data_IF_623989759764
#
_entry.id   IF_623989759764
#
_cell.length_a   1.000
_cell.length_b   1.000
_cell.length_c   1.000
_cell.angle_alpha   90.00
_cell.angle_beta   90.00
_cell.angle_gamma   90.00
#
_symmetry.space_group_name_H-M   'P 1'
#
loop_
_entity.id
_entity.type
_entity.pdbx_description
1 polymer ?
#
# COMPACT_ATOMS: atom_id res chain seq x y z
N UNK A 1 42.19 -57.78 53.59
CA UNK A 1 41.32 -57.82 52.39
C UNK A 1 39.79 -57.22 52.53
N UNK A 2 39.82 -56.31 52.16
CA UNK A 2 38.10 -56.09 52.21
C UNK A 2 37.90 -54.64 51.44
N UNK A 3 36.43 -55.23 51.08
CA UNK A 3 36.35 -54.97 49.55
C UNK A 3 35.45 -53.61 50.11
N UNK A 4 36.03 -52.20 49.41
CA UNK A 4 35.32 -50.68 48.78
C UNK A 4 34.61 -51.15 47.40
N UNK A 5 33.36 -51.42 47.61
CA UNK A 5 32.29 -51.12 46.13
C UNK A 5 32.54 -49.50 46.01
N UNK A 6 32.59 -49.80 44.39
CA UNK A 6 31.92 -48.43 43.94
C UNK A 6 30.34 -47.54 43.74
N UNK A 7 30.18 -47.01 44.99
CA UNK A 7 28.97 -46.47 44.78
C UNK A 7 28.21 -45.83 43.50
N UNK A 8 27.10 -46.03 43.01
CA UNK A 8 26.15 -45.33 41.98
C UNK A 8 26.32 -43.88 42.00
N UNK A 9 26.79 -43.22 42.93
CA UNK A 9 26.83 -41.33 43.04
C UNK A 9 28.50 -41.01 42.29
N UNK A 10 29.36 -41.81 42.56
CA UNK A 10 30.55 -41.68 41.89
C UNK A 10 30.98 -42.09 40.32
N UNK A 11 29.83 -43.04 40.31
CA UNK A 11 30.01 -43.32 38.47
C UNK A 11 28.85 -42.26 37.42
N UNK A 12 28.01 -41.82 38.33
CA UNK A 12 27.22 -40.76 37.71
C UNK A 12 28.01 -39.87 37.14
N UNK A 13 29.10 -39.18 38.51
CA UNK A 13 29.53 -38.21 38.18
C UNK A 13 30.49 -37.78 37.15
N UNK A 14 31.14 -39.08 36.76
CA UNK A 14 32.26 -39.84 35.51
C UNK A 14 31.83 -39.54 34.42
N UNK A 15 30.30 -39.92 34.28
CA UNK A 15 29.71 -39.93 32.63
C UNK A 15 29.59 -38.25 31.86
N UNK A 16 28.85 -37.85 33.13
CA UNK A 16 28.79 -36.44 33.08
C UNK A 16 29.81 -35.39 32.44
N UNK A 17 31.18 -35.44 32.49
CA UNK A 17 32.57 -35.11 32.07
C UNK A 17 32.50 -36.02 30.21
N UNK A 18 32.39 -36.77 29.64
CA UNK A 18 32.06 -37.35 28.97
C UNK A 18 31.51 -37.05 27.38
N UNK A 19 30.34 -36.82 27.94
CA UNK A 19 29.05 -36.52 26.94
C UNK A 19 29.34 -34.94 26.64
N UNK A 20 30.22 -34.64 26.59
CA UNK A 20 30.30 -32.84 26.46
C UNK A 20 31.10 -32.31 25.77
N UNK A 21 32.01 -33.42 24.68
CA UNK A 21 33.12 -33.09 24.02
C UNK A 21 32.62 -33.74 22.39
N UNK A 22 31.03 -34.12 22.53
CA UNK A 22 30.65 -34.25 21.31
C UNK A 22 29.06 -33.91 20.52
N UNK A 23 28.89 -33.18 21.66
CA UNK A 23 27.37 -32.29 20.77
C UNK A 23 27.33 -30.96 20.82
N UNK A 24 28.46 -30.16 20.11
CA UNK A 24 29.03 -28.93 20.00
C UNK A 24 28.94 -28.71 18.50
N UNK A 25 29.05 -29.98 17.87
CA UNK A 25 29.61 -29.84 16.13
C UNK A 25 27.95 -30.16 15.40
N UNK A 26 26.99 -30.02 16.06
CA UNK A 26 25.90 -30.60 15.56
C UNK A 26 24.72 -29.59 15.38
N UNK A 27 25.01 -28.03 15.48
CA UNK A 27 24.23 -26.96 15.27
C UNK A 27 24.28 -25.68 15.01
N UNK A 28 25.06 -26.37 13.84
CA UNK A 28 25.53 -24.96 13.07
C UNK A 28 25.70 -25.24 11.80
N UNK A 29 24.64 -25.52 10.98
CA UNK A 29 24.62 -25.86 9.83
C UNK A 29 23.22 -25.81 8.72
N UNK A 30 21.99 -26.25 9.67
CA UNK A 30 21.17 -26.42 9.30
C UNK A 30 19.41 -25.23 9.39
N UNK A 31 20.44 -23.93 9.21
CA UNK A 31 20.03 -22.57 8.76
C UNK A 31 20.17 -21.94 7.51
N UNK A 32 21.17 -22.40 6.57
CA UNK A 32 21.00 -21.82 5.31
C UNK A 32 20.75 -23.08 3.90
N UNK A 33 19.31 -22.91 4.46
CA UNK A 33 18.83 -23.60 3.05
C UNK A 33 16.79 -23.69 3.42
N UNK A 34 17.00 -22.13 3.91
CA UNK A 34 15.19 -21.89 3.60
C UNK A 34 16.08 -20.78 2.18
N UNK A 35 16.05 -21.37 0.89
CA UNK A 35 16.12 -20.69 -0.03
C UNK A 35 14.45 -20.84 -0.72
N UNK A 36 13.99 -20.08 -0.30
CA UNK A 36 12.49 -19.69 -0.73
C UNK A 36 12.29 -19.71 -2.30
N UNK A 37 12.22 -21.20 -2.75
CA UNK A 37 11.65 -21.40 -4.20
C UNK A 37 10.99 -19.92 -4.62
N UNK A 38 12.15 -19.55 -5.57
CA UNK A 38 11.87 -17.99 -5.99
C UNK A 38 11.69 -18.49 -7.63
N UNK A 39 10.42 -18.27 -7.74
CA UNK A 39 10.02 -18.55 -8.91
C UNK A 39 10.41 -18.35 -10.30
N UNK A 40 10.76 -18.46 -11.12
CA UNK A 40 11.88 -17.99 -12.43
C UNK A 40 11.33 -16.81 -13.08
N UNK A 41 10.04 -16.17 -12.41
CA UNK A 41 9.46 -14.98 -12.87
C UNK A 41 9.69 -13.93 -11.70
N UNK A 42 10.27 -14.30 -10.51
CA UNK A 42 10.56 -13.16 -9.50
C UNK A 42 11.44 -12.19 -9.77
N UNK A 43 11.41 -10.69 -9.55
CA UNK A 43 12.14 -9.96 -9.29
C UNK A 43 12.22 -9.33 -7.84
N UNK A 44 13.52 -8.92 -7.55
CA UNK A 44 13.95 -8.60 -6.44
C UNK A 44 14.09 -7.42 -5.98
N UNK A 45 13.74 -6.58 -5.42
CA UNK A 45 13.84 -5.26 -5.08
C UNK A 45 14.57 -4.60 -3.56
N UNK A 46 15.66 -4.34 -3.45
CA UNK A 46 16.82 -4.00 -2.61
C UNK A 46 16.15 -2.60 -2.17
N UNK A 47 15.84 -2.76 -1.16
CA UNK A 47 14.90 -1.79 -0.29
C UNK A 47 13.44 -1.25 0.06
N UNK A 48 12.75 -1.32 1.27
CA UNK A 48 11.84 -0.80 1.41
C UNK A 48 12.01 0.43 1.56
N UNK A 49 12.47 1.29 1.10
CA UNK A 49 11.62 2.92 0.80
C UNK A 49 10.98 3.06 0.29
N UNK A 50 10.31 4.67 -0.30
CA UNK A 50 9.81 5.24 -1.41
C UNK A 50 9.89 4.77 -2.56
N UNK A 51 10.60 4.59 -2.76
CA UNK A 51 10.92 4.28 -4.67
C UNK A 51 11.05 2.60 -4.54
N UNK A 52 11.42 1.97 -3.32
CA UNK A 52 11.76 0.69 -3.93
C UNK A 52 10.06 0.11 -3.25
N UNK A 53 9.44 0.63 -2.66
CA UNK A 53 8.14 0.30 -2.77
C UNK A 53 7.39 0.31 -3.96
N UNK A 54 7.54 1.48 -4.30
CA UNK A 54 6.68 1.96 -5.53
C UNK A 54 7.61 1.33 -6.98
N UNK A 55 8.30 0.93 -6.85
CA UNK A 55 8.94 0.20 -7.82
C UNK A 55 8.34 -1.30 -7.69
N UNK A 56 8.45 -2.44 -6.42
CA UNK A 56 7.69 -3.34 -6.55
C UNK A 56 6.29 -3.09 -7.12
N UNK A 57 5.54 -2.21 -6.93
CA UNK A 57 4.33 -2.36 -6.72
C UNK A 57 3.63 -2.32 -8.39
N UNK A 58 5.16 -1.14 -9.21
CA UNK A 58 4.95 -0.84 -10.67
C UNK A 58 4.62 -2.66 -11.28
N UNK A 59 5.66 -3.17 -10.56
CA UNK A 59 6.32 -4.78 -11.18
C UNK A 59 5.04 -5.48 -10.80
N UNK A 60 4.43 -5.37 -9.73
CA UNK A 60 3.24 -6.53 -9.07
C UNK A 60 2.16 -6.25 -10.23
N UNK A 61 1.69 -4.95 -10.22
CA UNK A 61 0.97 -4.38 -11.31
C UNK A 61 0.99 -4.98 -12.86
N UNK A 62 2.01 -5.59 -13.10
CA UNK A 62 2.42 -6.48 -14.32
C UNK A 62 2.22 -7.43 -14.32
N UNK A 63 1.54 -7.83 -13.56
CA UNK A 63 1.55 -9.74 -12.79
C UNK A 63 2.84 -10.31 -12.78
N UNK A 64 3.73 -9.37 -12.20
CA UNK A 64 5.34 -9.88 -12.19
C UNK A 64 5.62 -10.07 -10.56
N UNK A 65 6.18 -11.59 -10.15
CA UNK A 65 5.87 -11.81 -8.99
C UNK A 65 7.12 -11.04 -8.23
N UNK A 66 7.12 -10.29 -7.11
CA UNK A 66 8.27 -9.36 -6.62
C UNK A 66 8.95 -9.57 -4.88
N UNK A 67 9.65 -9.52 -4.74
CA UNK A 67 10.58 -9.71 -3.58
C UNK A 67 10.97 -8.65 -2.88
N UNK A 68 10.52 -7.96 -2.01
CA UNK A 68 11.40 -6.51 -0.97
C UNK A 68 12.38 -7.17 -0.08
N UNK A 69 13.52 -6.86 -0.50
CA UNK A 69 14.27 -7.18 0.76
C UNK A 69 14.71 -5.76 1.28
N UNK A 70 14.78 -5.41 2.28
CA UNK A 70 15.60 -4.29 3.74
C UNK A 70 16.32 -4.66 4.47
N UNK A 71 18.05 -3.43 4.53
CA UNK A 71 18.35 -3.88 5.37
C UNK A 71 18.42 -3.89 6.74
N UNK A 72 16.84 -3.54 7.15
CA UNK A 72 16.72 -2.78 8.27
C UNK A 72 15.04 -4.05 8.31
N UNK A 73 14.97 -3.91 10.27
CA UNK A 73 13.75 -4.85 10.24
C UNK A 73 12.76 -3.81 10.56
N UNK A 74 12.70 -2.73 9.74
CA UNK A 74 11.79 -1.53 9.44
C UNK A 74 11.58 -1.07 7.88
N UNK A 75 10.75 0.05 7.50
CA UNK A 75 10.20 -0.02 6.22
C UNK A 75 10.24 1.23 6.08
N UNK A 76 10.31 1.79 5.08
CA UNK A 76 10.25 3.55 5.08
C UNK A 76 12.29 4.00 4.74
N UNK A 77 12.90 3.10 4.20
CA UNK A 77 14.64 3.59 3.74
C UNK A 77 15.12 4.29 4.67
N UNK A 78 15.57 5.27 4.41
CA UNK A 78 16.28 6.33 4.57
C UNK A 78 15.12 7.92 5.98
N UNK A 79 14.06 7.99 5.70
CA UNK A 79 13.41 8.70 6.31
C UNK A 79 13.79 8.76 7.88
N UNK A 80 13.57 7.82 8.98
CA UNK A 80 13.77 8.15 10.12
C UNK A 80 15.24 8.98 10.71
N UNK A 81 16.63 7.92 9.46
CA UNK A 81 17.70 8.89 9.53
C UNK A 81 17.53 9.83 8.68
N UNK A 82 17.05 10.76 7.66
CA UNK A 82 17.30 11.81 7.74
C UNK A 82 16.53 13.08 8.07
N UNK A 83 15.72 12.15 9.03
CA UNK A 83 14.82 12.95 10.30
C UNK A 83 15.62 13.46 11.20
N UNK A 84 16.11 12.64 12.18
CA UNK A 84 17.56 12.80 12.82
C UNK A 84 18.04 13.91 12.30
N UNK A 85 18.61 13.75 11.32
CA UNK A 85 19.89 14.55 10.73
C UNK A 85 19.43 16.18 10.84
N UNK A 86 18.06 16.04 10.37
CA UNK A 86 17.53 17.42 10.33
C UNK A 86 16.85 18.16 11.85
N UNK A 87 16.38 17.11 12.82
CA UNK A 87 15.68 17.28 13.68
C UNK A 87 16.43 16.04 15.04
N UNK A 88 17.75 15.99 15.51
CA UNK A 88 18.03 15.31 16.58
C UNK A 88 17.26 14.69 17.57
N UNK A 89 16.42 15.27 17.97
CA UNK A 89 15.84 15.05 19.07
C UNK A 89 14.39 14.46 19.18
N UNK A 90 14.09 13.96 17.57
CA UNK A 90 13.29 12.89 17.17
C UNK A 90 13.59 11.37 17.05
N UNK A 91 14.88 11.08 17.98
CA UNK A 91 15.43 9.66 17.49
C UNK A 91 14.63 8.84 18.42
N UNK A 92 14.48 9.19 19.64
CA UNK A 92 13.91 8.41 20.63
C UNK A 92 12.50 8.37 20.54
N UNK A 93 11.60 9.37 19.71
CA UNK A 93 10.22 9.70 20.23
C UNK A 93 9.50 9.50 18.38
N UNK A 94 10.36 9.12 17.67
CA UNK A 94 9.13 9.08 16.52
C UNK A 94 9.33 7.71 15.92
N UNK A 95 8.56 6.95 15.50
CA UNK A 95 8.26 5.68 14.39
C UNK A 95 7.12 6.15 13.69
N UNK A 96 7.57 5.45 12.51
CA UNK A 96 7.08 5.32 10.95
C UNK A 96 5.57 4.44 11.23
N UNK A 97 4.46 5.28 11.73
CA UNK A 97 2.90 4.48 11.93
C UNK A 97 2.57 3.73 10.57
N UNK A 98 2.69 4.53 9.55
CA UNK A 98 2.02 3.55 8.02
C UNK A 98 2.80 4.51 6.90
N UNK A 99 2.91 3.93 5.86
CA UNK A 99 3.22 4.26 4.64
C UNK A 99 2.38 3.93 3.69
N UNK A 100 1.71 4.89 2.89
CA UNK A 100 0.43 5.24 2.44
C UNK A 100 1.19 5.37 1.09
N UNK A 101 0.62 4.08 0.07
CA UNK A 101 1.03 5.00 -1.59
C UNK A 101 -0.61 5.21 -2.05
N UNK A 102 -0.87 6.63 -2.25
CA UNK A 102 -1.64 6.74 -3.39
C UNK A 102 -2.42 5.72 -4.68
N UNK A 103 -1.22 5.60 -4.54
CA UNK A 103 -1.60 5.00 -5.95
C UNK A 103 -1.14 3.98 -6.71
N UNK A 104 -1.39 3.04 -5.33
CA UNK A 104 -2.19 1.42 -5.29
C UNK A 104 -3.29 1.62 -4.51
N UNK A 105 -4.20 2.41 -4.08
CA UNK A 105 -5.06 2.24 -3.52
C UNK A 105 -6.13 1.82 -4.34
N UNK A 106 -7.16 1.14 -4.66
CA UNK A 106 -7.75 0.10 -5.78
C UNK A 106 -9.04 1.58 -5.84
N UNK A 107 -9.13 2.65 -4.94
CA UNK A 107 -10.05 3.26 -4.81
C UNK A 107 -9.72 5.16 -5.00
N UNK A 108 -8.32 5.55 -5.04
CA UNK A 108 -7.66 6.33 -5.08
C UNK A 108 -7.00 6.81 -6.67
N UNK A 109 -6.34 5.50 -7.06
CA UNK A 109 -5.45 5.20 -7.99
C UNK A 109 -4.45 6.37 -8.27
N UNK A 110 -4.14 7.49 -7.09
CA UNK A 110 -3.10 8.81 -7.76
C UNK A 110 -3.85 9.50 -6.11
N UNK A 111 -2.88 10.49 -6.34
CA UNK A 111 -2.97 11.22 -4.91
C UNK A 111 -3.61 12.95 -5.82
N UNK A 112 -3.82 13.37 -6.42
CA UNK A 112 -4.50 14.11 -6.93
C UNK A 112 -4.51 13.81 -8.41
N UNK A 113 -5.41 15.24 -9.56
CA UNK A 113 -5.24 15.18 -10.85
C UNK A 113 -3.95 16.43 -11.38
N UNK A 114 -3.18 15.77 -11.83
CA UNK A 114 -2.22 16.27 -12.51
C UNK A 114 -2.28 16.42 -14.06
N UNK A 115 -2.74 17.50 -14.38
CA UNK A 115 -3.03 17.51 -16.22
C UNK A 115 -1.53 17.60 -16.83
N UNK A 116 -0.70 17.23 -17.65
CA UNK A 116 0.34 17.59 -18.65
C UNK A 116 0.04 18.59 -19.26
N UNK A 117 1.30 19.50 -19.86
CA UNK A 117 0.86 20.70 -20.00
C UNK A 117 -0.14 20.43 -21.93
N UNK A 118 -0.87 21.20 -21.60
CA UNK A 118 -1.95 21.10 -23.36
C UNK A 118 -3.56 20.37 -22.74
N UNK A 119 -3.62 19.34 -21.71
CA UNK A 119 -4.18 18.24 -20.98
C UNK A 119 -5.95 18.90 -20.68
N UNK A 120 -5.80 20.05 -20.11
CA UNK A 120 -6.02 21.24 -19.92
C UNK A 120 -7.13 21.78 -20.13
N UNK A 121 -6.70 22.09 -21.64
CA UNK A 121 -7.64 22.90 -22.54
C UNK A 121 -8.93 21.51 -23.24
N UNK A 122 -7.96 20.58 -23.56
CA UNK A 122 -8.78 19.49 -24.12
C UNK A 122 -10.08 18.70 -23.62
N UNK A 123 -9.50 18.45 -21.83
CA UNK A 123 -10.00 17.41 -21.12
C UNK A 123 -10.41 17.97 -20.00
N UNK A 124 -10.38 19.60 -19.39
CA UNK A 124 -11.43 19.67 -18.47
C UNK A 124 -12.80 20.39 -18.14
N UNK A 125 -13.04 20.52 -19.10
CA UNK A 125 -14.22 21.04 -19.16
C UNK A 125 -15.29 20.23 -19.65
N UNK A 126 -14.85 18.95 -20.73
CA UNK A 126 -15.38 17.85 -20.74
C UNK A 126 -15.94 16.83 -20.02
N UNK A 127 -14.46 17.25 -18.40
CA UNK A 127 -14.71 15.81 -17.70
C UNK A 127 -15.74 16.82 -16.64
N UNK A 128 -15.87 18.28 -16.41
CA UNK A 128 -17.15 18.61 -15.61
C UNK A 128 -18.64 18.74 -16.33
N UNK A 129 -18.20 18.17 -17.14
CA UNK A 129 -19.89 17.69 -18.32
C UNK A 129 -20.76 16.81 -17.96
N UNK A 130 -22.07 17.46 -17.26
CA UNK A 130 -23.00 16.40 -16.86
C UNK A 130 -23.72 15.84 -18.13
N UNK A 131 -24.74 14.63 -17.89
CA UNK A 131 -25.02 13.82 -18.84
C UNK A 131 -26.28 13.84 -18.44
N UNK A 132 -27.60 14.21 -18.69
CA UNK A 132 -28.72 13.88 -18.53
C UNK A 132 -28.66 14.29 -16.69
N UNK A 133 -29.20 13.02 -15.83
CA UNK A 133 -29.30 13.30 -14.67
C UNK A 133 -28.39 13.12 -13.82
N UNK A 134 -27.01 12.69 -14.45
CA UNK A 134 -25.70 12.52 -14.22
C UNK A 134 -24.81 13.65 -14.31
N UNK A 135 -24.16 14.05 -12.86
CA UNK A 135 -23.37 14.68 -12.52
C UNK A 135 -22.05 15.11 -11.99
N UNK A 136 -21.10 15.06 -12.17
CA UNK A 136 -19.38 15.07 -11.80
C UNK A 136 -19.16 16.09 -11.25
N UNK A 137 -18.89 15.45 -10.08
CA UNK A 137 -18.30 16.30 -9.00
C UNK A 137 -16.66 16.12 -8.43
N UNK A 138 -15.93 16.65 -8.24
CA UNK A 138 -14.26 16.02 -7.81
C UNK A 138 -13.53 17.09 -8.10
N UNK A 139 -12.70 17.14 -7.24
CA UNK A 139 -11.33 17.90 -7.69
C UNK A 139 -10.31 18.01 -9.35
N UNK A 140 -10.96 17.22 -9.63
CA UNK A 140 -10.20 17.10 -11.39
C UNK A 140 -11.31 17.04 -11.70
N UNK A 141 -12.72 18.08 -11.43
CA UNK A 141 -13.59 18.66 -12.17
C UNK A 141 -13.55 19.99 -11.77
N UNK A 142 -13.13 20.81 -11.01
CA UNK A 142 -13.17 22.37 -10.80
C UNK A 142 -11.61 22.79 -11.70
N UNK A 143 -12.06 24.01 -11.64
CA UNK A 143 -10.60 24.65 -12.12
C UNK A 143 -9.79 25.46 -11.04
N UNK A 144 -9.96 25.65 -9.82
CA UNK A 144 -9.00 25.62 -8.30
C UNK A 144 -8.26 24.87 -8.73
N UNK A 145 -6.86 24.84 -7.79
CA UNK A 145 -5.74 24.12 -7.07
C UNK A 145 -6.02 22.87 -6.84
N UNK A 146 -5.34 21.54 -6.89
CA UNK A 146 -5.41 20.45 -6.48
C UNK A 146 -5.98 20.80 -4.57
N UNK A 147 -6.82 20.19 -4.48
CA UNK A 147 -7.07 20.25 -2.83
C UNK A 147 -8.92 20.26 -2.09
N UNK A 148 -8.60 20.29 -1.30
CA UNK A 148 -10.25 19.67 -0.66
C UNK A 148 -11.39 21.12 -1.20
N UNK A 149 -10.94 22.26 -1.41
CA UNK A 149 -11.23 23.50 -1.88
C UNK A 149 -11.68 23.13 -3.25
N UNK A 150 -11.25 22.78 -4.24
CA UNK A 150 -11.64 22.21 -5.60
C UNK A 150 -12.90 21.22 -5.48
N UNK A 151 -12.74 20.22 -4.52
CA UNK A 151 -13.57 19.15 -4.00
C UNK A 151 -15.08 19.63 -3.77
N UNK A 152 -14.42 20.65 -3.09
CA UNK A 152 -15.97 21.94 -2.42
C UNK A 152 -16.96 22.89 -3.52
N UNK A 153 -15.69 23.55 -3.87
CA UNK A 153 -16.51 24.07 -5.25
C UNK A 153 -17.32 23.21 -6.49
N UNK A 154 -16.77 22.36 -6.69
CA UNK A 154 -17.34 21.55 -7.32
C UNK A 154 -18.13 20.44 -7.28
N UNK A 155 -18.47 20.39 -5.83
CA UNK A 155 -19.80 19.95 -5.26
C UNK A 155 -20.54 21.10 -4.92
N UNK A 156 -20.27 22.25 -4.70
CA UNK A 156 -21.29 23.47 -4.69
C UNK A 156 -21.95 23.67 -6.53
N UNK A 157 -21.15 23.55 -7.03
CA UNK A 157 -21.68 24.03 -8.78
C UNK A 157 -22.48 22.99 -9.26
N UNK A 158 -22.11 21.65 -8.82
CA UNK A 158 -23.23 20.61 -8.81
C UNK A 158 -24.58 20.58 -8.50
N UNK A 159 -24.53 21.14 -6.99
CA UNK A 159 -25.51 21.19 -5.97
C UNK A 159 -27.00 22.67 -6.88
N UNK A 160 -26.07 23.33 -7.15
CA UNK A 160 -26.05 24.34 -7.68
C UNK A 160 -27.55 24.53 -9.38
N UNK A 161 -26.44 23.43 -9.83
CA UNK A 161 -26.83 22.88 -11.20
C UNK A 161 -27.99 22.27 -11.00
N UNK A 162 -28.14 21.35 -10.23
CA UNK A 162 -29.66 20.94 -9.90
C UNK A 162 -30.47 21.34 -9.94
N UNK A 163 -30.31 22.26 -8.29
CA UNK A 163 -31.55 23.40 -8.31
C UNK A 163 -31.93 24.09 -9.55
N UNK A 164 -31.11 24.61 -10.07
CA UNK A 164 -31.84 25.04 -11.21
C UNK A 164 -31.97 24.43 -12.40
N UNK A 165 -32.45 23.27 -12.34
CA UNK A 165 -32.96 22.10 -13.58
C UNK A 165 -31.80 22.13 -14.36
N UNK A 166 -30.69 22.55 -14.28
CA UNK A 166 -29.97 22.62 -15.86
C UNK A 166 -28.96 21.37 -16.11
N UNK A 167 -29.78 20.63 -15.58
CA UNK A 167 -29.53 18.87 -16.04
C UNK A 167 -30.48 18.41 -17.01
N UNK A 168 -30.06 19.44 -18.64
CA UNK A 168 -31.38 18.93 -19.27
C UNK A 168 -32.43 18.25 -19.75
N UNK A 169 -34.13 18.58 -19.96
CA UNK A 169 -34.80 18.29 -19.88
C UNK A 169 -35.25 18.76 -21.13
N UNK A 170 -35.16 17.37 -22.37
CA UNK A 170 -36.08 17.67 -23.59
C UNK A 170 -37.16 16.81 -22.88
N UNK A 171 -37.95 17.47 -22.54
CA UNK A 171 -39.71 16.48 -22.26
C UNK A 171 -39.88 16.33 -23.56
N UNK A 172 -39.01 15.29 -24.18
CA UNK A 172 -39.75 14.73 -25.27
C UNK A 172 -41.35 13.91 -24.53
N UNK A 173 -42.36 14.31 -24.92
CA UNK A 173 -43.58 13.56 -24.58
C UNK A 173 -43.33 11.98 -24.79
N UNK A 174 -43.09 11.37 -23.55
CA UNK A 174 -43.23 9.78 -24.04
C UNK A 174 -44.57 9.92 -23.16
N UNK A 175 -45.67 9.56 -24.34
CA UNK A 175 -47.01 8.73 -24.37
C UNK A 175 -47.46 8.49 -23.20
N UNK A 176 -48.21 9.48 -22.10
CA UNK A 176 -48.41 8.77 -20.71
C UNK A 176 -49.22 7.71 -20.85
N UNK A 177 -49.92 7.25 -22.50
CA UNK A 177 -50.70 6.38 -22.81
C UNK A 177 -50.50 4.44 -22.82
N UNK A 178 -48.81 4.88 -22.68
CA UNK A 178 -48.14 3.40 -22.80
C UNK A 178 -48.26 2.91 -21.15
N UNK A 179 -48.04 4.08 -20.58
CA UNK A 179 -47.50 3.27 -19.16
C UNK A 179 -49.07 2.66 -18.35
N UNK A 180 -49.63 3.31 -18.43
CA UNK A 180 -51.06 2.97 -17.79
C UNK A 180 -51.68 1.85 -18.55
N UNK A 181 -51.58 1.43 -19.59
CA UNK A 181 -51.82 0.02 -20.41
C UNK A 181 -50.49 -1.37 -20.19
N UNK A 182 -50.02 -0.56 -19.24
CA UNK A 182 -48.91 -1.94 -18.45
C UNK A 182 -49.38 -2.14 -16.74
N UNK A 183 -50.49 -1.54 -16.44
CA UNK A 183 -50.53 -1.83 -15.02
C UNK A 183 -52.40 -1.94 -14.38
N UNK A 184 -52.86 -2.96 -15.74
CA UNK A 184 -54.04 -3.34 -15.49
C UNK A 184 -54.10 -4.39 -15.92
#
# INVERSE_FOLDING_TARGET
MTTRGLNRRKFLGRMAQSALATLVVGRASKQIAASASIKPTSVVVIGAGLSGLYSALLLEAKGISVTVLEARDRIGGRVKAELKRIRPATESNVEIARVVSWGSDPYAQGAYAHFAPGQIRGFQDKMAKPWNRIHFAGEHTAIASPGMESALESGERVAGAMQRGLGGFPHERLHQEEILARVV
#
